data_IF_509387235206
#
_entry.id   IF_509387235206
#
_cell.length_a   1.000
_cell.length_b   1.000
_cell.length_c   1.000
_cell.angle_alpha   90.00
_cell.angle_beta   90.00
_cell.angle_gamma   90.00
#
_symmetry.space_group_name_H-M   'P 1'
#
loop_
_entity.id
_entity.type
_entity.pdbx_description
1 polymer ?
#
# COMPACT_ATOMS: atom_id res chain seq x y z
N UNK A 1 31.07 3.49 -1.87
CA UNK A 1 30.50 2.83 -0.52
C UNK A 1 28.96 2.28 -0.63
N UNK A 2 28.45 1.27 -0.09
CA UNK A 2 27.13 0.61 -0.15
C UNK A 2 26.50 0.88 1.59
N UNK A 3 25.73 1.24 1.08
CA UNK A 3 24.06 1.78 2.23
C UNK A 3 23.02 0.97 2.27
N UNK A 4 22.77 0.15 3.45
CA UNK A 4 21.50 -0.61 3.38
C UNK A 4 20.24 0.36 4.62
N UNK A 5 19.50 0.09 3.93
CA UNK A 5 18.23 0.25 4.59
C UNK A 5 17.42 -1.39 4.98
N UNK A 6 16.46 -1.48 6.45
CA UNK A 6 16.07 -2.35 6.74
C UNK A 6 14.71 -2.59 6.70
N UNK A 7 13.97 -3.16 6.31
CA UNK A 7 12.66 -3.17 6.84
C UNK A 7 11.36 -3.50 6.25
N UNK A 8 10.00 -3.72 5.98
CA UNK A 8 9.02 -4.27 5.52
C UNK A 8 8.73 -3.69 4.39
N UNK A 9 8.93 -2.39 4.19
CA UNK A 9 8.15 -1.46 3.51
C UNK A 9 6.92 -1.33 2.97
N UNK A 10 5.85 -1.66 3.68
CA UNK A 10 4.70 -1.75 3.30
C UNK A 10 4.22 -0.62 3.49
N UNK A 11 3.44 -0.46 1.65
CA UNK A 11 2.92 0.40 1.43
C UNK A 11 4.22 1.44 0.71
N UNK A 12 5.26 1.32 0.66
CA UNK A 12 6.43 2.65 0.35
C UNK A 12 5.74 3.65 0.74
N UNK A 13 5.86 3.94 1.42
CA UNK A 13 5.48 5.80 1.87
C UNK A 13 6.91 6.45 1.64
N UNK A 14 6.85 8.15 2.19
CA UNK A 14 7.13 8.72 2.19
C UNK A 14 8.51 8.37 2.90
N UNK A 15 8.28 8.27 3.97
CA UNK A 15 8.74 8.23 5.28
C UNK A 15 10.33 6.65 4.94
N UNK A 16 9.87 6.26 3.97
CA UNK A 16 10.56 4.92 3.70
C UNK A 16 11.45 5.92 2.14
N UNK A 17 10.67 6.59 1.48
CA UNK A 17 11.58 7.64 0.59
C UNK A 17 12.60 8.18 1.13
N UNK A 18 12.46 8.87 2.23
CA UNK A 18 13.18 9.58 3.09
C UNK A 18 14.65 8.92 3.56
N UNK A 19 14.16 7.30 4.13
CA UNK A 19 15.28 6.68 4.15
C UNK A 19 16.06 6.21 3.49
N UNK A 20 15.84 6.08 2.05
CA UNK A 20 16.09 6.19 1.17
C UNK A 20 16.82 7.00 0.72
N UNK A 21 16.79 8.28 0.54
CA UNK A 21 17.34 9.94 -0.03
C UNK A 21 18.30 9.95 1.08
N UNK A 22 18.61 9.16 2.45
CA UNK A 22 19.82 9.65 3.33
C UNK A 22 20.96 7.70 2.91
N UNK A 23 19.70 6.85 2.70
CA UNK A 23 20.89 6.22 2.15
C UNK A 23 21.63 6.42 0.79
N UNK A 24 21.25 7.27 -0.20
CA UNK A 24 22.02 7.54 -1.56
C UNK A 24 22.88 8.44 -0.77
N UNK A 25 22.78 9.31 -0.05
CA UNK A 25 23.94 10.18 0.24
C UNK A 25 24.72 9.64 1.05
N UNK A 26 24.49 8.64 2.24
CA UNK A 26 25.54 8.09 2.58
C UNK A 26 26.71 7.19 1.74
N UNK A 27 25.88 6.48 1.07
CA UNK A 27 26.66 5.86 -0.32
C UNK A 27 27.00 6.56 -1.16
N UNK A 28 27.44 8.19 -1.03
CA UNK A 28 28.56 9.17 -1.85
C UNK A 28 28.52 8.50 -2.71
N UNK A 29 27.90 8.04 -3.88
CA UNK A 29 27.79 7.62 -5.68
C UNK A 29 27.81 6.17 -5.35
N UNK A 30 27.53 5.45 -4.44
CA UNK A 30 27.68 3.65 -4.10
C UNK A 30 26.29 3.08 -4.24
N UNK A 31 25.98 2.01 -3.93
CA UNK A 31 25.07 1.31 -3.94
C UNK A 31 24.28 1.73 -3.02
N UNK A 32 22.64 1.17 -2.58
CA UNK A 32 21.83 1.58 -1.91
C UNK A 32 20.93 0.22 -2.04
N UNK A 33 21.18 -0.35 -0.90
CA UNK A 33 20.55 -1.98 -0.91
C UNK A 33 19.23 -1.45 -0.02
N UNK A 34 18.45 -2.19 -0.36
CA UNK A 34 16.77 -2.45 0.38
C UNK A 34 17.03 -4.04 1.46
N UNK A 35 16.98 -4.07 2.23
CA UNK A 35 16.60 -5.25 2.75
C UNK A 35 15.30 -5.68 3.60
N UNK A 36 14.56 -6.72 2.80
CA UNK A 36 12.91 -6.91 3.10
C UNK A 36 12.74 -8.05 3.41
N UNK A 37 11.56 -8.22 3.58
CA UNK A 37 11.34 -9.69 3.88
C UNK A 37 10.05 -10.27 3.24
N UNK A 38 9.90 -11.62 2.59
CA UNK A 38 8.84 -12.30 1.88
C UNK A 38 8.86 -13.54 2.28
N UNK A 39 7.37 -14.27 3.13
CA UNK A 39 6.21 -12.97 3.48
C UNK A 39 7.21 -12.01 4.68
N UNK A 40 5.81 -11.35 4.84
CA UNK A 40 6.43 -10.23 6.15
C UNK A 40 6.42 -11.17 7.45
N UNK A 41 7.10 -10.69 8.45
CA UNK A 41 7.45 -11.42 9.37
C UNK A 41 6.54 -11.89 10.29
N UNK A 42 5.69 -10.44 10.61
CA UNK A 42 4.29 -10.74 11.47
C UNK A 42 3.36 -11.44 10.59
N UNK A 43 3.42 -12.28 9.44
CA UNK A 43 3.12 -12.95 9.20
C UNK A 43 3.18 -14.64 9.18
N UNK A 44 4.11 -14.74 9.70
CA UNK A 44 5.40 -16.11 10.79
C UNK A 44 4.73 -16.14 11.78
N UNK A 45 5.27 -14.78 12.33
CA UNK A 45 5.14 -14.81 13.57
C UNK A 45 3.65 -14.64 14.38
N UNK A 46 2.16 -14.42 13.50
CA UNK A 46 1.77 -14.22 14.08
C UNK A 46 0.72 -14.91 12.68
N UNK A 47 0.22 -15.89 12.43
CA UNK A 47 -0.46 -16.61 11.25
C UNK A 47 -2.49 -16.66 11.99
N UNK A 48 -2.26 -16.97 12.96
CA UNK A 48 -3.52 -16.76 13.44
C UNK A 48 -4.11 -15.21 13.44
N UNK A 49 -3.43 -14.32 12.73
CA UNK A 49 -4.22 -12.84 12.46
C UNK A 49 -3.76 -12.17 11.81
N UNK A 50 -3.74 -13.03 10.06
CA UNK A 50 -3.42 -12.18 8.99
C UNK A 50 -4.00 -11.07 9.08
N UNK A 51 -2.32 -10.05 8.33
CA UNK A 51 -2.75 -8.16 8.57
C UNK A 51 -2.91 -8.53 6.72
N UNK A 52 -3.94 -7.63 6.51
CA UNK A 52 -3.99 -7.36 5.14
C UNK A 52 -2.66 -5.95 4.63
N UNK A 53 -2.29 -6.57 3.46
CA UNK A 53 -0.84 -5.72 2.62
C UNK A 53 -1.43 -4.54 1.86
N UNK A 54 -0.86 -3.21 2.23
CA UNK A 54 -0.57 -2.14 1.79
C UNK A 54 -0.69 -2.33 0.09
N UNK A 55 0.62 -2.76 0.19
CA UNK A 55 1.39 -3.13 -1.07
C UNK A 55 1.70 -4.76 -1.16
N UNK A 56 1.04 -5.48 -2.58
CA UNK A 56 1.54 -6.65 -2.58
C UNK A 56 3.10 -6.74 -2.94
N UNK A 57 3.79 -8.02 -2.68
CA UNK A 57 5.40 -8.20 -2.71
C UNK A 57 5.85 -7.78 -4.44
N UNK A 58 5.12 -8.19 -5.17
CA UNK A 58 5.50 -7.63 -6.57
C UNK A 58 5.55 -6.02 -6.59
N UNK A 59 4.78 -5.63 -6.44
CA UNK A 59 4.41 -4.01 -6.44
C UNK A 59 5.58 -3.26 -5.68
N UNK A 60 5.08 -3.84 -4.23
CA UNK A 60 6.62 -3.16 -3.49
C UNK A 60 7.53 -3.46 -3.84
N UNK A 61 8.21 -3.96 -4.28
CA UNK A 61 9.45 -4.30 -4.92
C UNK A 61 9.69 -3.47 -6.35
N UNK A 62 9.16 -3.19 -7.10
CA UNK A 62 8.95 -2.58 -8.12
C UNK A 62 8.81 -0.97 -7.26
N UNK A 63 8.20 -0.75 -6.37
CA UNK A 63 8.15 0.96 -5.81
C UNK A 63 9.54 1.18 -5.04
N UNK A 64 9.87 0.08 -4.73
CA UNK A 64 11.25 0.53 -3.95
C UNK A 64 12.18 0.82 -5.32
N UNK A 65 12.48 0.25 -6.33
CA UNK A 65 13.04 0.54 -7.55
C UNK A 65 12.75 2.05 -7.89
N UNK A 66 11.37 2.09 -8.66
CA UNK A 66 11.00 3.41 -9.11
C UNK A 66 10.80 4.30 -8.85
N UNK A 67 10.62 4.11 -7.24
CA UNK A 67 10.08 5.91 -6.13
C UNK A 67 11.65 5.92 -5.29
N UNK A 68 11.76 4.93 -4.95
CA UNK A 68 13.35 4.98 -4.44
C UNK A 68 14.73 4.84 -4.30
N UNK A 69 15.15 4.46 -5.65
CA UNK A 69 15.68 4.49 -6.25
C UNK A 69 16.69 3.50 -5.89
N UNK A 70 16.62 2.87 -5.12
CA UNK A 70 17.33 1.53 -5.11
C UNK A 70 17.63 0.38 -5.74
N UNK A 71 19.05 0.42 -6.04
CA UNK A 71 19.98 -0.09 -6.74
C UNK A 71 19.67 -1.73 -6.68
N UNK A 72 19.47 -2.54 -5.60
CA UNK A 72 19.39 -3.59 -5.32
C UNK A 72 18.58 -4.07 -4.61
N UNK A 73 17.73 -5.15 -4.32
CA UNK A 73 16.40 -5.71 -2.73
C UNK A 73 16.75 -7.04 -2.60
N UNK A 74 17.49 -7.36 -1.34
CA UNK A 74 17.67 -8.77 -1.00
C UNK A 74 16.01 -8.65 0.29
N UNK A 75 15.65 -9.86 -0.34
CA UNK A 75 14.65 -10.39 -0.24
C UNK A 75 15.07 -11.46 1.08
N UNK A 76 14.63 -11.21 2.14
CA UNK A 76 14.97 -12.51 3.20
C UNK A 76 13.43 -13.20 3.66
N UNK A 77 13.81 -14.72 3.40
CA UNK A 77 12.42 -15.45 4.07
C UNK A 77 12.56 -15.31 5.41
N UNK A 78 11.75 -15.17 6.37
CA UNK A 78 11.37 -14.95 7.88
C UNK A 78 11.20 -16.13 8.59
N UNK A 79 12.65 -16.80 8.20
CA UNK A 79 12.22 -18.80 8.68
C UNK A 79 12.32 -17.87 10.55
N UNK A 80 11.62 -19.22 10.97
CA UNK A 80 11.99 -19.10 12.75
C UNK A 80 13.29 -18.92 12.89
N UNK A 81 14.38 -19.68 12.49
CA UNK A 81 15.74 -19.81 12.75
C UNK A 81 16.05 -17.84 12.39
N UNK A 82 16.15 -17.58 11.50
CA UNK A 82 16.43 -16.76 10.85
C UNK A 82 15.61 -15.36 12.21
N UNK A 83 14.30 -15.16 12.72
CA UNK A 83 13.82 -14.66 13.81
C UNK A 83 14.08 -14.43 14.92
N UNK A 84 14.82 -15.86 15.13
CA UNK A 84 15.05 -16.55 16.29
C UNK A 84 16.86 -15.89 16.80
N UNK A 85 17.52 -15.30 15.42
CA UNK A 85 18.51 -14.87 15.82
C UNK A 85 18.79 -13.18 17.04
N UNK A 86 19.88 -13.65 17.66
CA UNK A 86 20.20 -12.87 18.22
C UNK A 86 20.85 -11.34 17.65
N UNK A 87 20.39 -9.87 17.77
CA UNK A 87 21.31 -9.15 16.97
C UNK A 87 22.39 -9.01 16.38
N UNK A 88 23.40 -9.55 16.91
CA UNK A 88 24.44 -9.89 16.61
C UNK A 88 24.84 -10.66 15.65
N UNK A 89 24.11 -11.92 15.95
CA UNK A 89 23.72 -12.76 15.22
C UNK A 89 23.01 -12.96 13.51
N UNK A 90 22.06 -11.76 13.55
CA UNK A 90 21.05 -11.26 12.12
C UNK A 90 22.12 -10.68 11.56
N UNK A 91 22.90 -9.27 12.48
CA UNK A 91 24.05 -8.80 11.75
C UNK A 91 25.11 -9.71 11.03
N UNK A 92 25.12 -10.38 11.59
CA UNK A 92 26.46 -10.87 11.07
C UNK A 92 26.10 -12.23 9.78
N UNK A 93 25.08 -12.49 10.07
CA UNK A 93 24.32 -13.70 8.63
C UNK A 93 24.06 -12.52 7.47
N UNK A 94 23.13 -11.12 7.73
CA UNK A 94 23.04 -9.85 6.97
C UNK A 94 24.48 -9.97 6.30
N UNK A 95 25.70 -9.48 6.76
CA UNK A 95 27.06 -9.41 6.32
C UNK A 95 27.63 -10.64 5.85
N UNK A 96 27.07 -11.72 5.75
CA UNK A 96 27.33 -12.59 4.56
C UNK A 96 26.58 -12.60 3.38
N UNK A 97 25.31 -12.21 3.65
CA UNK A 97 24.54 -12.23 1.96
C UNK A 97 24.81 -10.85 1.52
N UNK A 98 24.97 -10.20 2.06
CA UNK A 98 25.63 -8.34 1.25
C UNK A 98 26.14 -7.45 2.20
N UNK A 99 27.39 -6.97 1.74
CA UNK A 99 28.47 -6.08 1.65
C UNK A 99 28.02 -4.49 2.21
N UNK A 100 28.28 -4.15 3.46
CA UNK A 100 27.36 -2.77 3.59
C UNK A 100 28.61 -1.70 4.44
N UNK A 101 28.91 -0.36 4.10
CA UNK A 101 29.65 0.47 5.07
C UNK A 101 28.55 1.21 5.37
N UNK A 102 27.69 1.47 5.39
CA UNK A 102 26.44 2.05 6.41
C UNK A 102 25.20 1.18 6.33
N UNK A 103 24.55 1.45 7.43
CA UNK A 103 23.12 1.20 7.81
C UNK A 103 22.40 2.60 8.17
N UNK A 104 21.08 2.49 7.46
CA UNK A 104 20.25 4.26 7.53
C UNK A 104 18.87 3.19 8.17
N UNK A 105 18.68 3.83 9.51
CA UNK A 105 17.30 3.52 10.06
C UNK A 105 16.68 4.66 10.92
N UNK A 106 15.37 4.19 11.39
CA UNK A 106 14.48 5.56 11.99
C UNK A 106 14.86 5.38 13.59
N UNK A 107 14.51 6.74 14.49
CA UNK A 107 14.68 6.01 15.85
C UNK A 107 13.94 4.98 16.45
N UNK A 108 12.86 4.66 16.03
CA UNK A 108 12.20 3.11 16.38
C UNK A 108 12.52 1.77 15.94
N UNK A 109 13.77 1.89 15.10
CA UNK A 109 13.87 0.48 14.30
C UNK A 109 14.35 -0.40 15.36
N UNK A 110 13.79 -2.12 15.07
CA UNK A 110 14.24 -2.83 15.93
C UNK A 110 14.19 -4.32 15.60
N UNK A 111 15.10 -5.05 15.70
CA UNK A 111 15.91 -6.17 14.95
C UNK A 111 16.22 -7.05 16.21
N UNK A 112 16.74 -8.81 15.57
CA UNK A 112 16.91 -9.48 16.44
C UNK A 112 15.76 -10.05 17.17
N UNK A 113 16.06 -11.41 17.68
CA UNK A 113 15.05 -12.06 18.39
C UNK A 113 14.11 -11.04 19.56
N UNK A 114 12.77 -11.37 19.23
CA UNK A 114 11.57 -10.69 20.26
C UNK A 114 12.22 -8.70 19.86
N UNK A 115 12.82 -8.44 19.30
CA UNK A 115 13.08 -7.13 18.44
C UNK A 115 13.88 -6.41 19.89
N UNK A 116 14.75 -7.20 19.93
CA UNK A 116 15.52 -6.99 21.31
C UNK A 116 16.95 -5.84 20.62
N UNK A 117 17.15 -5.97 19.59
CA UNK A 117 18.16 -4.71 19.39
C UNK A 117 17.41 -3.41 18.99
N UNK A 118 18.25 -2.53 18.94
CA UNK A 118 17.98 -1.25 18.89
C UNK A 118 18.92 -0.72 17.76
N UNK A 119 18.76 0.81 18.00
CA UNK A 119 20.06 2.21 17.44
C UNK A 119 21.36 1.83 17.77
N UNK A 120 20.99 2.02 19.13
CA UNK A 120 22.00 1.86 20.12
C UNK A 120 23.16 0.35 20.03
N UNK A 121 22.16 -0.58 20.04
CA UNK A 121 22.94 -1.56 19.64
C UNK A 121 23.49 -2.00 18.16
N UNK A 122 23.14 -1.34 17.37
CA UNK A 122 22.99 -1.41 15.76
C UNK A 122 24.68 -0.44 15.85
N UNK A 123 24.61 0.83 16.48
CA UNK A 123 25.74 1.61 16.66
C UNK A 123 26.90 0.94 17.22
N UNK A 124 26.66 -0.17 18.32
CA UNK A 124 27.83 -0.69 18.72
C UNK A 124 27.96 -2.05 18.02
N UNK A 125 27.28 -2.50 17.35
CA UNK A 125 27.44 -3.84 15.93
C UNK A 125 28.60 -2.56 15.49
N UNK A 126 28.17 -1.59 14.68
CA UNK A 126 28.96 -0.33 13.84
C UNK A 126 30.10 -0.56 14.03
N UNK A 127 30.42 0.06 15.35
CA UNK A 127 31.88 -0.02 15.58
C UNK A 127 32.53 -0.92 15.86
N UNK A 128 31.76 -2.27 16.16
CA UNK A 128 32.63 -3.39 16.28
C UNK A 128 33.09 -4.18 14.88
N UNK A 129 32.23 -3.61 13.75
CA UNK A 129 32.52 -4.60 12.96
C UNK A 129 32.28 -3.49 11.49
N UNK A 130 33.29 -2.19 11.89
CA UNK A 130 33.46 -1.16 10.82
C UNK A 130 32.37 -0.83 9.71
N UNK A 131 30.91 -0.56 10.71
CA UNK A 131 30.33 -0.02 9.49
C UNK A 131 29.57 1.61 10.33
N UNK A 132 29.21 2.55 9.46
CA UNK A 132 28.64 3.38 9.49
C UNK A 132 26.74 3.32 10.15
N UNK A 133 26.59 4.02 11.45
CA UNK A 133 24.45 4.00 11.56
C UNK A 133 24.33 5.43 11.13
N UNK A 134 23.27 5.87 10.65
CA UNK A 134 22.81 6.70 9.78
C UNK A 134 21.81 6.81 10.34
N UNK A 135 21.04 7.39 12.07
CA UNK A 135 19.66 8.10 12.00
C UNK A 135 18.70 9.09 11.52
N UNK A 136 17.70 8.41 10.86
CA UNK A 136 17.00 9.21 9.87
C UNK A 136 16.05 9.91 11.18
N UNK A 137 15.94 11.34 10.67
CA UNK A 137 14.78 11.76 11.64
C UNK A 137 13.24 11.46 10.95
N UNK A 138 12.69 11.33 11.91
CA UNK A 138 10.90 11.49 11.46
C UNK A 138 10.24 12.13 10.20
N UNK A 139 10.00 11.98 8.88
CA UNK A 139 9.50 12.24 8.10
C UNK A 139 7.90 12.59 8.41
N UNK A 140 7.48 14.09 8.13
CA UNK A 140 6.26 14.63 8.44
C UNK A 140 5.61 15.16 7.23
N UNK A 141 4.56 14.50 7.07
CA UNK A 141 3.32 15.22 6.16
C UNK A 141 2.42 15.83 6.75
N UNK A 142 2.19 16.97 5.71
CA UNK A 142 0.56 17.79 6.47
C UNK A 142 -0.69 17.05 5.67
N UNK A 143 -1.60 16.40 6.37
CA UNK A 143 -2.65 16.43 6.00
C UNK A 143 -3.77 17.57 5.39
N UNK A 144 -5.19 16.84 4.88
CA UNK A 144 -5.57 17.88 4.44
C UNK A 144 -6.39 18.84 5.32
N UNK A 145 -6.52 18.45 6.91
CA UNK A 145 -7.04 19.34 7.67
C UNK A 145 -5.86 20.08 8.79
N UNK A 146 -4.54 20.45 7.66
CA UNK A 146 -3.52 20.98 8.45
C UNK A 146 -3.13 20.25 9.87
N UNK A 147 -3.20 19.35 9.88
CA UNK A 147 -2.41 18.10 11.35
C UNK A 147 -1.20 17.67 10.52
N UNK A 148 -0.11 17.88 11.10
CA UNK A 148 1.07 17.06 10.39
C UNK A 148 1.43 15.36 11.51
N UNK A 149 1.73 14.93 10.64
CA UNK A 149 2.18 13.15 10.77
C UNK A 149 2.99 12.86 10.40
N UNK A 150 3.70 11.73 11.03
CA UNK A 150 4.78 10.91 10.67
C UNK A 150 4.16 9.89 9.68
N UNK A 151 5.08 9.92 8.19
CA UNK A 151 5.14 9.10 7.44
C UNK A 151 5.00 7.72 7.86
N UNK A 152 3.99 7.06 8.27
CA UNK A 152 4.21 5.62 8.61
C UNK A 152 3.01 4.42 7.83
N UNK A 153 3.99 3.60 7.74
CA UNK A 153 2.54 2.30 7.10
C UNK A 153 1.25 1.96 8.59
N UNK A 154 1.87 2.43 10.08
CA UNK A 154 0.31 2.24 10.47
C UNK A 154 -0.53 3.65 10.36
N UNK A 155 0.18 4.72 10.35
CA UNK A 155 -0.77 5.89 10.32
C UNK A 155 -1.58 5.59 8.49
N UNK A 156 -1.18 5.34 7.60
CA UNK A 156 -1.87 5.20 6.18
C UNK A 156 -2.57 4.17 6.39
N UNK A 157 -2.51 3.22 7.26
CA UNK A 157 -3.56 1.79 7.63
C UNK A 157 -4.57 2.47 8.53
N UNK A 158 -4.64 3.70 9.34
CA UNK A 158 -5.73 4.10 10.27
C UNK A 158 -6.39 5.44 9.14
N UNK A 159 -5.72 6.44 8.40
CA UNK A 159 -6.63 7.07 7.61
C UNK A 159 -7.13 5.89 6.30
N UNK A 160 -6.63 5.17 5.73
CA UNK A 160 -7.55 4.02 4.98
C UNK A 160 -8.90 3.15 5.70
N UNK A 161 -8.37 3.22 7.03
CA UNK A 161 -9.89 2.61 7.51
C UNK A 161 -10.94 3.79 8.03
N UNK A 162 -9.97 5.00 7.98
CA UNK A 162 -11.25 6.03 8.40
C UNK A 162 -11.98 6.42 7.05
N UNK A 163 -11.35 6.15 5.79
CA UNK A 163 -11.77 6.43 4.74
C UNK A 163 -11.35 7.89 3.98
N UNK A 164 -10.33 7.77 4.74
CA UNK A 164 -9.29 9.56 4.33
C UNK A 164 -8.07 9.34 3.42
N UNK A 165 -8.83 8.70 1.97
CA UNK A 165 -7.94 8.11 0.87
C UNK A 165 -7.01 9.57 0.54
N UNK A 166 -7.21 10.68 0.59
CA UNK A 166 -6.55 11.77 0.18
C UNK A 166 -5.64 11.89 1.39
N UNK A 167 -5.78 11.80 2.44
CA UNK A 167 -4.48 11.84 3.59
C UNK A 167 -3.54 10.84 3.66
N UNK A 168 -4.25 9.86 3.21
CA UNK A 168 -3.49 8.55 2.92
C UNK A 168 -2.52 8.55 1.87
N UNK A 169 -3.13 9.11 0.47
CA UNK A 169 -1.91 9.56 -0.88
C UNK A 169 -1.09 10.50 -0.14
N UNK A 170 -1.12 11.60 0.98
CA UNK A 170 0.12 12.62 1.20
C UNK A 170 0.70 12.06 1.77
N UNK A 171 0.53 10.78 2.95
CA UNK A 171 1.47 9.62 3.32
C UNK A 171 2.43 8.79 2.40
N UNK A 172 1.56 8.05 1.67
CA UNK A 172 2.43 7.50 0.43
C UNK A 172 2.78 8.31 -0.50
N UNK A 173 2.80 9.56 -0.91
CA UNK A 173 3.19 10.68 -2.16
C UNK A 173 2.82 10.34 -2.98
N UNK A 174 1.84 9.39 -3.44
CA UNK A 174 0.69 8.97 -4.24
C UNK A 174 -0.49 8.50 -3.82
N UNK A 175 -1.65 8.46 -4.85
CA UNK A 175 -2.81 7.91 -4.37
C UNK A 175 -2.67 6.61 -4.18
N UNK A 176 -3.48 5.90 -3.02
CA UNK A 176 -3.72 4.52 -2.80
C UNK A 176 -4.21 3.73 -3.88
N UNK A 177 -3.32 2.78 -4.05
CA UNK A 177 -3.63 1.87 -5.85
C UNK A 177 -4.21 0.60 -5.01
N UNK A 178 -5.33 -0.03 -5.36
CA UNK A 178 -5.90 -1.90 -5.35
C UNK A 178 -5.98 -2.12 -6.65
N UNK A 179 -4.62 -2.74 -6.77
CA UNK A 179 -4.36 -3.87 -8.20
C UNK A 179 -4.45 -4.89 -7.78
N UNK A 180 -5.62 -5.99 -8.10
CA UNK A 180 -6.19 -6.87 -7.96
C UNK A 180 -7.07 -7.90 -9.57
N UNK A 181 -7.31 -9.08 -9.21
CA UNK A 181 -7.73 -9.80 -10.33
C UNK A 181 -8.92 -9.63 -10.09
N UNK A 182 -10.10 -9.27 -11.38
CA UNK A 182 -11.38 -9.20 -11.70
C UNK A 182 -12.03 -10.45 -11.37
N UNK A 183 -12.97 -10.78 -10.55
CA UNK A 183 -13.74 -11.42 -10.48
C UNK A 183 -15.13 -11.24 -11.00
N UNK A 184 -16.50 -12.42 -10.96
CA UNK A 184 -17.66 -12.34 -11.58
C UNK A 184 -18.50 -12.16 -10.23
N UNK A 185 -19.37 -10.88 -10.75
CA UNK A 185 -20.57 -10.22 -9.47
C UNK A 185 -21.60 -10.77 -9.95
N UNK A 186 -22.61 -10.46 -9.17
CA UNK A 186 -23.90 -10.51 -9.45
C UNK A 186 -24.63 -10.06 -10.70
N UNK A 187 -23.71 -9.35 -11.45
CA UNK A 187 -23.83 -8.78 -12.76
C UNK A 187 -25.56 -7.86 -12.74
N UNK A 188 -25.67 -7.49 -11.43
CA UNK A 188 -27.24 -6.51 -11.24
C UNK A 188 -27.26 -5.07 -12.00
N UNK A 189 -25.84 -4.54 -11.71
CA UNK A 189 -25.49 -3.10 -12.14
C UNK A 189 -25.70 -3.03 -14.40
N UNK A 190 -25.16 -4.37 -14.74
CA UNK A 190 -25.55 -4.27 -15.73
C UNK A 190 -26.74 -4.19 -16.43
N UNK A 191 -27.97 -4.52 -15.73
CA UNK A 191 -29.47 -4.68 -16.49
C UNK A 191 -29.85 -3.55 -16.08
N UNK A 192 -29.23 -2.33 -15.29
CA UNK A 192 -29.56 -1.09 -14.43
C UNK A 192 -28.76 -0.12 -15.35
N UNK A 193 -28.12 -0.56 -16.43
CA UNK A 193 -26.96 0.40 -17.46
C UNK A 193 -25.70 0.93 -16.09
N UNK A 194 -25.57 0.76 -15.19
CA UNK A 194 -24.43 0.33 -14.91
C UNK A 194 -23.50 -0.46 -14.43
N UNK A 195 -22.79 -1.05 -15.48
CA UNK A 195 -21.98 -2.24 -14.90
C UNK A 195 -20.87 -1.62 -14.50
N UNK A 196 -20.76 -2.85 -13.39
CA UNK A 196 -19.45 -3.11 -12.33
C UNK A 196 -18.55 -4.03 -12.41
N UNK A 197 -17.64 -3.48 -11.97
CA UNK A 197 -16.27 -4.83 -11.68
C UNK A 197 -16.19 -5.26 -10.37
N UNK A 198 -15.88 -6.12 -10.20
CA UNK A 198 -15.41 -7.04 -9.23
C UNK A 198 -14.32 -7.21 -9.22
N UNK A 199 -13.52 -6.89 -7.62
CA UNK A 199 -12.35 -7.45 -7.48
C UNK A 199 -12.40 -8.53 -6.56
N UNK A 200 -11.06 -9.24 -6.87
CA UNK A 200 -10.57 -9.85 -5.40
C UNK A 200 -9.87 -9.16 -4.53
N UNK A 201 -10.30 -8.53 -3.49
CA UNK A 201 -9.38 -7.68 -2.78
C UNK A 201 -8.60 -9.13 -1.21
N UNK A 202 -8.66 -9.90 -1.65
CA UNK A 202 -8.71 -10.87 -0.90
C UNK A 202 -6.97 -10.53 -0.02
N UNK A 203 -6.65 -10.50 1.29
CA UNK A 203 -5.60 -10.30 1.97
C UNK A 203 -5.15 -8.72 1.60
N UNK A 204 -6.30 -7.86 0.67
CA UNK A 204 -5.59 -6.43 1.03
C UNK A 204 -6.43 -5.70 1.23
N UNK A 205 -5.50 -4.08 2.38
CA UNK A 205 -6.89 -3.23 3.00
C UNK A 205 -7.18 -2.82 1.94
N UNK A 206 -9.05 -2.48 2.40
CA UNK A 206 -9.68 -1.92 1.74
C UNK A 206 -9.96 -0.82 2.63
N UNK A 207 -10.29 0.57 1.85
CA UNK A 207 -10.19 1.86 2.35
C UNK A 207 -11.99 1.55 3.46
N UNK A 208 -12.26 2.35 4.06
CA UNK A 208 -13.71 2.37 4.93
C UNK A 208 -14.66 2.21 4.10
N UNK A 209 -16.01 1.92 4.59
CA UNK A 209 -17.34 1.41 3.40
C UNK A 209 -17.21 2.68 3.06
N UNK A 210 -17.83 3.12 1.93
CA UNK A 210 -18.19 4.30 1.33
C UNK A 210 -17.77 4.14 -0.64
N UNK A 211 -18.43 5.48 -0.80
CA UNK A 211 -18.27 5.38 -2.23
C UNK A 211 -17.24 6.49 -2.60
N UNK A 212 -16.00 6.30 -3.50
CA UNK A 212 -15.19 7.01 -3.85
C UNK A 212 -14.73 7.46 -4.86
N UNK A 213 -14.10 8.57 -5.39
CA UNK A 213 -13.98 8.66 -6.48
C UNK A 213 -12.48 8.18 -7.25
N UNK A 214 -12.41 8.33 -7.79
CA UNK A 214 -10.65 7.61 -8.56
C UNK A 214 -10.35 7.12 -9.69
N UNK A 215 -10.00 6.27 -10.22
CA UNK A 215 -8.96 6.22 -11.87
C UNK A 215 -9.04 4.69 -11.38
N UNK A 216 -9.28 4.01 -12.67
CA UNK A 216 -8.91 2.41 -12.96
C UNK A 216 -7.75 2.66 -13.91
N UNK A 217 -6.76 1.99 -14.02
CA UNK A 217 -5.97 1.48 -15.20
C UNK A 217 -6.51 0.17 -15.68
N UNK A 218 -6.77 0.20 -17.12
CA UNK A 218 -6.72 -1.57 -17.88
C UNK A 218 -5.76 -2.16 -18.00
N UNK A 219 -6.11 -2.80 -18.56
CA UNK A 219 -4.46 -4.27 -18.66
C UNK A 219 -4.02 -3.94 -20.21
N UNK A 220 -4.85 -2.51 -21.01
CA UNK A 220 -4.32 -2.11 -22.58
C UNK A 220 -3.24 -0.98 -21.80
N UNK A 221 -3.49 -0.51 -20.62
CA UNK A 221 -2.78 1.24 -20.28
C UNK A 221 -4.34 2.20 -20.30
N UNK A 222 -4.70 1.96 -20.85
CA UNK A 222 -6.21 3.13 -20.52
C UNK A 222 -6.38 3.32 -19.35
N UNK A 223 -6.40 4.63 -19.21
CA UNK A 223 -7.06 5.73 -17.79
C UNK A 223 -8.61 5.74 -18.22
N UNK A 224 -9.24 5.18 -17.30
CA UNK A 224 -10.89 5.52 -16.96
C UNK A 224 -10.88 5.89 -15.51
N UNK A 225 -12.13 7.16 -15.69
CA UNK A 225 -12.46 7.47 -14.21
C UNK A 225 -13.53 6.23 -13.54
N UNK A 226 -13.11 6.26 -12.37
CA UNK A 226 -13.77 4.94 -11.73
C UNK A 226 -14.46 5.82 -10.41
N UNK A 227 -16.09 5.14 -10.55
CA UNK A 227 -16.63 5.19 -9.24
C UNK A 227 -16.48 3.89 -8.35
N UNK A 228 -16.23 4.01 -7.52
CA UNK A 228 -15.26 2.84 -6.96
C UNK A 228 -16.21 3.11 -5.57
N UNK A 229 -16.83 1.65 -5.71
CA UNK A 229 -17.34 0.92 -3.86
C UNK A 229 -17.13 -0.07 -3.15
N UNK A 230 -16.87 0.47 -2.02
CA UNK A 230 -16.46 -0.64 -1.02
C UNK A 230 -17.50 -0.68 -0.02
N UNK A 231 -17.66 -1.65 0.16
CA UNK A 231 -19.10 -2.52 1.54
C UNK A 231 -18.77 -3.84 1.91
N UNK A 232 -19.63 -3.93 2.87
CA UNK A 232 -20.44 -5.37 2.83
C UNK A 232 -20.96 -6.15 2.18
N UNK A 233 -20.60 -7.05 1.40
CA UNK A 233 -22.29 -8.04 0.41
C UNK A 233 -22.77 -9.03 1.63
N UNK A 234 -23.97 -9.36 1.18
CA UNK A 234 -24.33 -10.70 1.50
C UNK A 234 -23.84 -11.78 0.77
N UNK A 235 -23.91 -11.76 -0.45
CA UNK A 235 -23.58 -12.58 -1.85
C UNK A 235 -22.14 -13.42 -0.99
N UNK A 236 -21.43 -12.92 -0.43
CA UNK A 236 -19.31 -13.36 -0.38
C UNK A 236 -19.74 -14.09 1.25
N UNK A 237 -20.66 -13.75 1.77
CA UNK A 237 -20.70 -14.29 3.19
C UNK A 237 -21.16 -12.89 4.38
N UNK A 238 -21.54 -13.37 5.45
CA UNK A 238 -22.21 -12.28 6.21
C UNK A 238 -21.14 -11.09 6.38
N UNK A 239 -19.96 -11.57 6.98
CA UNK A 239 -18.72 -10.24 7.02
C UNK A 239 -17.68 -10.56 5.76
N UNK A 240 -17.60 -10.60 4.47
CA UNK A 240 -16.73 -10.25 3.47
C UNK A 240 -17.27 -9.09 3.01
N UNK A 241 -15.89 -7.79 2.92
CA UNK A 241 -15.86 -6.57 2.42
C UNK A 241 -15.64 -6.79 1.00
N UNK A 242 -16.06 -6.40 -0.56
CA UNK A 242 -15.92 -6.26 -1.06
C UNK A 242 -15.39 -4.46 -1.77
N UNK A 243 -14.53 -5.22 -3.09
CA UNK A 243 -14.59 -3.76 -3.91
C UNK A 243 -15.07 -3.46 -5.34
N UNK A 244 -15.72 -3.01 -5.55
CA UNK A 244 -16.27 -2.87 -6.80
C UNK A 244 -16.06 -1.12 -7.31
N UNK A 245 -15.79 -1.39 -8.99
CA UNK A 245 -15.91 0.04 -9.63
C UNK A 245 -16.74 -0.14 -10.85
N UNK A 246 -17.39 1.15 -11.20
CA UNK A 246 -17.93 1.42 -12.30
C UNK A 246 -16.60 2.35 -12.85
N UNK A 247 -16.19 2.00 -14.02
CA UNK A 247 -16.03 2.77 -15.44
C UNK A 247 -16.65 3.64 -16.01
N UNK A 248 -16.16 4.91 -15.67
CA UNK A 248 -16.69 6.09 -16.74
C UNK A 248 -15.83 7.23 -17.67
N UNK A 249 -16.40 7.15 -19.28
CA UNK A 249 -15.56 7.52 -20.23
C UNK A 249 -15.16 9.20 -19.55
N UNK A 250 -15.03 9.69 -20.59
CA UNK A 250 -14.27 11.28 -20.09
C UNK A 250 -15.32 12.17 -19.84
N UNK A 251 -16.74 11.72 -20.51
CA UNK A 251 -18.01 12.21 -20.43
C UNK A 251 -18.87 12.13 -19.61
N UNK A 252 -18.59 11.02 -18.48
CA UNK A 252 -19.23 10.53 -17.55
C UNK A 252 -20.64 9.77 -17.57
N UNK A 253 -20.32 8.46 -19.08
CA UNK A 253 -21.02 7.61 -19.60
C UNK A 253 -20.67 6.40 -19.17
N UNK A 254 -21.14 5.75 -18.28
CA UNK A 254 -20.80 3.86 -18.13
C UNK A 254 -19.83 3.33 -19.21
N UNK A 255 -18.61 3.00 -19.01
CA UNK A 255 -17.84 2.07 -19.92
C UNK A 255 -18.48 0.75 -20.29
N UNK A 256 -19.08 0.48 -21.81
CA UNK A 256 -19.57 -0.94 -21.36
C UNK A 256 -18.04 -1.70 -21.42
N UNK A 257 -18.01 -2.79 -20.71
CA UNK A 257 -17.32 -3.40 -20.40
C UNK A 257 -17.36 -5.06 -21.50
N UNK A 258 -16.66 -5.53 -21.74
CA UNK A 258 -16.73 -6.77 -22.81
C UNK A 258 -17.23 -8.17 -21.56
N UNK A 259 -17.76 -8.85 -21.89
CA UNK A 259 -18.71 -10.06 -21.70
C UNK A 259 -17.54 -10.81 -20.55
N UNK A 260 -16.02 -11.07 -21.09
CA UNK A 260 -14.98 -11.76 -20.53
C UNK A 260 -14.07 -11.47 -19.83
N UNK A 261 -14.05 -10.07 -19.27
CA UNK A 261 -13.23 -9.02 -18.46
C UNK A 261 -13.15 -9.32 -16.86
N UNK A 262 -12.82 -10.94 -16.94
CA UNK A 262 -12.72 -11.55 -15.81
C UNK A 262 -11.13 -12.39 -15.88
N UNK A 263 -10.59 -12.14 -14.73
CA UNK A 263 -9.38 -12.77 -14.44
C UNK A 263 -8.20 -11.81 -14.81
N UNK A 264 -8.35 -10.62 -15.34
CA UNK A 264 -6.97 -9.47 -15.59
C UNK A 264 -6.93 -8.88 -14.44
N UNK A 265 -6.26 -8.16 -14.22
CA UNK A 265 -5.42 -7.53 -13.11
C UNK A 265 -6.46 -5.77 -13.19
N UNK A 266 -7.11 -5.24 -12.45
CA UNK A 266 -7.48 -4.30 -12.59
C UNK A 266 -6.69 -2.76 -11.47
N UNK A 267 -5.98 -1.89 -12.11
CA UNK A 267 -5.68 -1.23 -10.69
C UNK A 267 -6.59 -0.09 -10.37
N UNK A 268 -7.30 0.03 -9.04
CA UNK A 268 -7.88 1.21 -8.91
C UNK A 268 -6.90 2.16 -7.88
N UNK A 269 -6.84 3.31 -8.37
CA UNK A 269 -6.61 4.41 -8.00
C UNK A 269 -7.95 5.01 -6.56
N UNK A 270 -7.44 5.66 -5.47
CA UNK A 270 -8.79 6.00 -4.83
C UNK A 270 -8.00 7.72 -4.90
N UNK A 271 -9.23 8.68 -4.84
CA UNK A 271 -8.80 10.18 -5.14
C UNK A 271 -9.13 10.69 -3.89
N UNK A 272 -10.37 10.25 -3.87
CA UNK A 272 -11.33 11.55 -2.89
C UNK A 272 -12.67 10.51 -2.27
N UNK A 273 -13.03 10.54 -0.93
CA UNK A 273 -14.55 10.04 -0.78
C UNK A 273 -15.73 10.91 -0.83
N UNK A 274 -16.14 10.20 -1.25
CA UNK A 274 -17.61 10.75 -1.82
C UNK A 274 -18.68 10.65 -0.69
N UNK A 275 -19.06 9.85 -0.07
CA UNK A 275 -19.73 8.70 1.21
C UNK A 275 -19.99 8.21 1.49
N UNK A 276 -20.48 7.79 2.47
CA UNK A 276 -20.66 6.63 3.20
C UNK A 276 -21.80 5.37 2.68
N UNK A 277 -22.15 4.38 2.77
CA UNK A 277 -22.69 3.22 2.42
C UNK A 277 -24.47 4.02 2.65
N UNK A 278 -25.27 3.79 1.96
CA UNK A 278 -26.48 4.01 2.02
C UNK A 278 -27.35 2.72 1.93
N UNK A 279 -28.75 2.05 2.33
CA UNK A 279 -29.62 1.61 2.22
C UNK A 279 -30.74 2.49 1.23
N UNK A 280 -31.16 2.23 -0.04
CA UNK A 280 -32.13 2.27 -0.40
C UNK A 280 -33.91 1.78 -0.97
N UNK A 281 -34.95 2.49 -0.15
CA UNK A 281 -35.78 2.11 -0.04
C UNK A 281 -36.59 1.58 -1.63
N UNK A 282 -35.96 2.22 -2.69
CA UNK A 282 -36.29 1.51 -4.19
C UNK A 282 -35.32 1.43 -4.80
N UNK A 283 -35.39 1.10 -6.48
CA UNK A 283 -34.96 0.91 -7.51
C UNK A 283 -34.42 2.73 -8.04
N UNK A 284 -35.57 3.75 -8.00
CA UNK A 284 -35.83 4.65 -8.71
C UNK A 284 -34.48 5.43 -7.79
N UNK A 285 -34.65 5.41 -6.02
CA UNK A 285 -33.80 6.37 -5.28
C UNK A 285 -32.46 5.91 -5.21
N UNK A 286 -32.21 4.65 -5.34
CA UNK A 286 -30.67 3.98 -5.60
C UNK A 286 -30.19 4.45 -7.20
N UNK A 287 -31.45 4.74 -8.07
CA UNK A 287 -30.16 4.99 -9.46
C UNK A 287 -29.97 6.54 -9.44
N UNK A 288 -31.41 7.71 -8.87
CA UNK A 288 -31.07 8.81 -8.45
C UNK A 288 -29.83 9.34 -7.73
N UNK A 289 -29.39 8.06 -6.66
CA UNK A 289 -28.44 8.28 -5.98
C UNK A 289 -26.46 7.99 -6.65
N UNK A 290 -26.76 7.03 -7.58
CA UNK A 290 -26.01 6.99 -8.56
C UNK A 290 -25.48 8.00 -9.52
N UNK A 291 -26.53 8.72 -10.34
CA UNK A 291 -26.19 10.08 -10.90
C UNK A 291 -25.52 10.82 -10.07
N UNK A 292 -26.61 11.28 -9.08
CA UNK A 292 -25.45 12.53 -8.14
C UNK A 292 -24.15 11.85 -7.63
N UNK A 293 -23.91 10.61 -7.14
CA UNK A 293 -22.38 9.80 -7.17
C UNK A 293 -21.66 10.11 -8.11
N UNK A 294 -22.24 10.06 -9.68
CA UNK A 294 -21.75 9.77 -10.73
C UNK A 294 -21.42 11.87 -10.95
N UNK A 295 -21.58 12.13 -10.91
CA UNK A 295 -21.01 14.13 -11.11
C UNK A 295 -20.48 14.34 -10.07
N UNK A 296 -20.43 13.96 -8.36
CA UNK A 296 -19.51 14.06 -7.33
C UNK A 296 -17.98 13.37 -8.20
N UNK A 297 -17.99 12.56 -8.13
CA UNK A 297 -16.81 11.57 -9.13
C UNK A 297 -15.97 12.30 -9.65
N UNK A 298 -16.78 12.50 -11.15
CA UNK A 298 -16.52 13.45 -12.15
C UNK A 298 -15.44 14.90 -11.92
N UNK A 299 -16.49 15.31 -11.28
CA UNK A 299 -16.12 16.57 -10.41
C UNK A 299 -14.66 16.57 -9.79
N UNK A 300 -14.94 15.71 -8.49
CA UNK A 300 -13.49 15.08 -7.83
C UNK A 300 -12.30 14.74 -8.64
N UNK A 301 -12.79 14.05 -9.91
CA UNK A 301 -11.60 13.54 -10.73
C UNK A 301 -11.27 14.57 -11.56
N UNK A 302 -11.34 15.84 -12.22
CA UNK A 302 -11.09 16.79 -13.00
C UNK A 302 -10.59 18.30 -11.89
N UNK A 303 -10.13 17.94 -11.19
CA UNK A 303 -9.15 19.48 -10.07
C UNK A 303 -8.43 18.30 -9.18
#
# INVERSE_FOLDING_TARGET
MQAVVIGNFDGVHLGHAHLFRLAREAANGGRVVAVTFEPLPAAVLRPERPMGRLTPSRERLQLLRDRCGVDEVLVLEPTPELLGLSPEAFIADLRSRVRFDAIIEGPDFRFGRARSGGLDTLRALGALHGFRVVEAPPHLVELTDGSRVEARSSVARALLAEGRVADAARVFGRPYELRCPTIRGDQRGRTMGWPTMNLDSSGRILPADGVYAGEATLPDGTVAIAAISVGTKPTFGESARACEATLLAKDGRPLSLPLDWYGFELALRFHAWIRGMEKFGSLEALLSRMETDRSAVIAAASG
#
